data_IF_866499505504
#
_entry.id   IF_866499505504
#
_cell.length_a   1.000
_cell.length_b   1.000
_cell.length_c   1.000
_cell.angle_alpha   90.00
_cell.angle_beta   90.00
_cell.angle_gamma   90.00
#
_symmetry.space_group_name_H-M   'P 1'
#
loop_
_entity.id
_entity.type
_entity.pdbx_description
1 polymer ?
#
# COMPACT_ATOMS: atom_id res chain seq x y z
N UNK A 1 3.78 -5.27 15.96
CA UNK A 1 4.76 -4.26 15.17
C UNK A 1 4.53 -4.10 13.62
N UNK A 2 3.78 -2.82 13.88
CA UNK A 2 3.06 -2.01 12.53
C UNK A 2 4.36 -1.72 11.19
N UNK A 3 4.49 -2.86 10.70
CA UNK A 3 5.25 -2.63 9.29
C UNK A 3 3.92 -1.94 8.44
N UNK A 4 4.15 -0.46 8.23
CA UNK A 4 4.06 0.45 7.14
C UNK A 4 5.05 0.17 5.96
N UNK A 5 4.34 -0.19 4.89
CA UNK A 5 5.22 -0.57 3.73
C UNK A 5 5.39 0.27 3.02
N UNK A 6 5.74 1.19 2.12
CA UNK A 6 5.43 2.39 1.44
C UNK A 6 6.78 1.43 -0.03
N UNK A 7 5.41 1.23 -0.81
CA UNK A 7 6.05 1.13 -2.63
C UNK A 7 6.01 1.92 -3.53
N UNK A 8 7.20 2.35 -3.81
CA UNK A 8 6.65 3.49 -5.21
C UNK A 8 7.27 3.04 -6.15
N UNK A 9 6.53 3.25 -7.54
CA UNK A 9 6.53 3.35 -8.41
C UNK A 9 7.88 3.77 -9.11
N UNK A 10 8.97 3.77 -8.55
CA UNK A 10 9.79 4.74 -9.16
C UNK A 10 11.63 4.95 -8.36
N UNK A 11 12.40 4.59 -9.00
CA UNK A 11 13.72 4.08 -8.42
C UNK A 11 14.28 4.94 -6.74
N UNK A 12 14.71 4.46 -5.72
CA UNK A 12 16.10 4.00 -5.12
C UNK A 12 15.62 3.24 -3.62
N UNK A 13 14.99 2.50 -3.51
CA UNK A 13 15.29 1.55 -2.19
C UNK A 13 14.90 -0.14 -2.37
N UNK A 14 15.74 -0.74 -3.12
CA UNK A 14 15.81 -2.17 -2.92
C UNK A 14 14.36 -2.57 -3.73
N UNK A 15 14.29 -2.49 -4.85
CA UNK A 15 12.96 -2.68 -5.52
C UNK A 15 12.95 -4.47 -5.95
N UNK A 16 12.32 -5.03 -4.75
CA UNK A 16 11.87 -6.23 -5.44
C UNK A 16 10.54 -6.35 -5.79
N UNK A 17 10.56 -6.76 -7.48
CA UNK A 17 9.72 -7.18 -8.49
C UNK A 17 9.32 -7.65 -7.85
N UNK A 18 7.92 -7.79 -7.92
CA UNK A 18 6.91 -8.63 -7.17
C UNK A 18 5.68 -8.82 -8.32
N UNK A 19 5.08 -10.20 -8.25
CA UNK A 19 3.93 -10.09 -8.63
C UNK A 19 2.52 -9.46 -8.63
N UNK A 20 1.83 -9.00 -9.01
CA UNK A 20 0.67 -7.74 -8.49
C UNK A 20 -0.27 -8.90 -8.27
N UNK A 21 -0.14 -10.29 -9.44
CA UNK A 21 -1.40 -10.47 -9.23
C UNK A 21 -1.91 -11.70 -8.46
N UNK A 22 -3.07 -12.02 -7.64
CA UNK A 22 -3.62 -12.69 -6.79
C UNK A 22 -2.80 -11.66 -5.58
N UNK A 23 -2.59 -10.52 -5.19
CA UNK A 23 -2.32 -9.94 -4.45
C UNK A 23 -3.28 -8.96 -3.73
N UNK A 24 -3.31 -8.38 -2.59
CA UNK A 24 -4.04 -7.11 -1.69
C UNK A 24 -3.54 -6.13 -2.48
N UNK A 25 -2.54 -5.96 -3.33
CA UNK A 25 -2.44 -4.96 -3.57
C UNK A 25 -2.65 -4.65 -5.23
N UNK A 26 -3.05 -6.27 -6.17
CA UNK A 26 -4.53 -5.79 -7.18
C UNK A 26 -5.26 -5.21 -6.96
N UNK A 27 -5.45 -5.36 -5.51
CA UNK A 27 -7.08 -5.30 -5.33
C UNK A 27 -7.27 -3.58 -5.03
N UNK A 28 -6.38 -3.12 -4.40
CA UNK A 28 -5.89 -1.61 -4.24
C UNK A 28 -5.79 -0.67 -5.41
N UNK A 29 -5.34 -1.64 -6.30
CA UNK A 29 -5.40 -0.84 -8.06
C UNK A 29 -6.21 -0.89 -8.31
N UNK A 30 -7.30 -1.69 -8.38
CA UNK A 30 -8.35 -1.88 -8.48
C UNK A 30 -10.04 -0.73 -8.62
N UNK A 31 -9.78 -0.81 -7.29
CA UNK A 31 -10.26 0.02 -5.85
C UNK A 31 -10.45 1.15 -5.35
N UNK A 32 -8.84 1.28 -5.31
CA UNK A 32 -8.53 2.71 -4.69
C UNK A 32 -7.97 2.39 -2.98
N UNK A 33 -8.69 1.35 -2.55
CA UNK A 33 -8.44 1.18 -0.97
C UNK A 33 -9.18 -0.41 -1.17
N UNK A 34 -8.36 -1.25 0.09
CA UNK A 34 -8.90 -2.27 0.49
C UNK A 34 -9.19 -2.44 2.29
N UNK A 35 -9.71 -3.40 2.73
CA UNK A 35 -9.74 -3.55 3.81
C UNK A 35 -10.05 -4.73 4.00
N UNK A 36 -9.25 -5.89 5.24
CA UNK A 36 -9.49 -6.85 5.22
C UNK A 36 -9.35 -7.03 6.82
N UNK A 37 -10.09 -7.21 7.65
CA UNK A 37 -9.79 -6.94 9.34
C UNK A 37 -9.50 -8.34 10.02
N UNK A 38 -9.63 -9.37 9.34
CA UNK A 38 -8.87 -11.08 9.42
C UNK A 38 -9.00 -12.10 8.09
N UNK A 39 -8.60 -13.12 8.90
CA UNK A 39 -8.07 -14.37 7.78
C UNK A 39 -8.34 -13.89 6.48
N UNK A 40 -6.83 -12.77 5.81
CA UNK A 40 -6.48 -11.94 4.62
C UNK A 40 -5.73 -13.38 3.85
N UNK A 41 -5.32 -14.23 4.48
CA UNK A 41 -4.05 -15.40 3.81
C UNK A 41 -5.04 -16.31 3.25
N UNK A 42 -6.36 -16.48 3.43
CA UNK A 42 -7.22 -17.43 3.20
C UNK A 42 -7.91 -16.69 1.92
N UNK A 43 -8.28 -15.41 1.72
CA UNK A 43 -8.11 -14.72 0.51
C UNK A 43 -7.44 -14.80 -0.48
N UNK A 44 -6.33 -14.70 -0.69
CA UNK A 44 -5.03 -14.44 -0.66
C UNK A 44 -3.83 -15.24 -0.74
N UNK A 45 -4.63 -16.92 -0.95
CA UNK A 45 -3.47 -17.94 -0.69
C UNK A 45 -2.25 -18.03 -1.57
N UNK A 46 -1.88 -17.26 -2.51
CA UNK A 46 -0.69 -17.40 -3.56
C UNK A 46 0.35 -16.06 -2.97
N UNK A 47 -0.67 -14.86 -1.90
CA UNK A 47 0.50 -14.05 -1.39
C UNK A 47 1.49 -14.56 -0.36
N UNK A 48 2.57 -15.11 -1.14
CA UNK A 48 3.98 -14.96 0.15
C UNK A 48 3.84 -14.30 0.55
N UNK A 49 4.09 -12.83 0.69
CA UNK A 49 4.38 -12.28 1.88
C UNK A 49 3.33 -12.32 2.74
N UNK A 50 2.05 -12.49 2.79
CA UNK A 50 1.19 -12.53 3.57
C UNK A 50 1.31 -13.58 4.52
N UNK A 51 1.85 -14.52 4.06
CA UNK A 51 2.05 -16.13 5.04
C UNK A 51 3.56 -16.12 5.38
N UNK A 52 4.63 -15.25 5.22
CA UNK A 52 5.90 -15.62 5.27
C UNK A 52 5.83 -14.28 6.83
N UNK A 53 4.95 -13.47 6.77
CA UNK A 53 4.90 -12.44 7.81
C UNK A 53 3.86 -12.89 8.87
N UNK A 54 3.59 -13.84 8.63
CA UNK A 54 1.69 -14.40 9.78
C UNK A 54 0.98 -13.18 9.03
N UNK A 55 0.53 -12.53 8.42
CA UNK A 55 -0.61 -11.35 8.19
C UNK A 55 -1.91 -12.19 8.38
N UNK A 56 -2.75 -11.45 9.50
CA UNK A 56 -4.42 -11.72 9.35
C UNK A 56 -5.15 -11.06 8.88
N UNK A 57 -4.24 -9.71 8.60
CA UNK A 57 -5.46 -8.39 8.40
C UNK A 57 -4.75 -7.21 7.50
N UNK A 58 -4.99 -6.98 6.91
CA UNK A 58 -4.81 -6.06 5.74
C UNK A 58 -5.44 -4.70 5.85
N UNK A 59 -5.21 -3.40 5.92
CA UNK A 59 -5.70 -2.28 4.99
C UNK A 59 -5.12 -1.19 4.29
N UNK A 60 -5.35 -0.91 3.23
CA UNK A 60 -4.34 -0.31 2.44
C UNK A 60 -5.53 0.90 1.49
N UNK A 61 -4.10 1.85 0.81
CA UNK A 61 -4.99 3.29 -0.11
C UNK A 61 -3.93 2.90 -1.18
N UNK A 62 -4.65 3.50 -2.55
CA UNK A 62 -3.84 4.07 -3.62
C UNK A 62 -2.94 5.71 -2.85
N UNK A 63 -2.13 5.58 -3.34
CA UNK A 63 -1.40 6.60 -4.03
C UNK A 63 -1.39 7.51 -5.25
N UNK A 64 -2.07 8.96 -5.51
CA UNK A 64 -2.35 9.37 -6.60
C UNK A 64 -1.67 10.98 -6.91
N UNK A 65 -0.94 10.79 -8.30
CA UNK A 65 -1.01 12.65 -8.06
C UNK A 65 -1.89 13.35 -8.33
N UNK A 66 -1.49 14.60 -8.80
CA UNK A 66 -2.68 15.75 -9.19
C UNK A 66 -3.54 14.99 -10.18
N UNK A 67 -2.92 14.26 -11.02
CA UNK A 67 -3.47 14.21 -12.33
C UNK A 67 -4.59 12.86 -12.37
N UNK A 68 -4.49 12.28 -11.30
CA UNK A 68 -5.31 11.06 -10.59
C UNK A 68 -4.06 9.42 -11.29
N UNK A 69 -2.84 9.93 -11.95
CA UNK A 69 -2.12 8.85 -12.30
C UNK A 69 -1.45 8.10 -10.39
N UNK A 70 -1.71 7.17 -10.63
CA UNK A 70 -1.21 6.33 -9.33
C UNK A 70 0.56 6.32 -9.60
N UNK A 71 0.88 6.10 -7.97
CA UNK A 71 2.42 6.97 -7.62
C UNK A 71 2.45 5.72 -7.36
N UNK A 72 1.68 5.21 -6.38
CA UNK A 72 2.21 3.46 -5.61
C UNK A 72 0.97 3.08 -4.55
N UNK A 73 1.44 2.77 -3.47
CA UNK A 73 0.33 1.92 -2.13
C UNK A 73 0.53 2.48 -1.04
N UNK A 74 0.04 2.36 -0.38
CA UNK A 74 -0.03 2.85 1.11
C UNK A 74 -0.89 1.50 1.83
N UNK A 75 0.20 0.30 2.89
CA UNK A 75 -0.44 -0.44 3.02
C UNK A 75 0.16 -0.50 4.87
N UNK A 76 -0.95 -1.30 5.50
CA UNK A 76 -1.00 -1.34 7.06
C UNK A 76 -1.20 -3.14 6.96
N UNK A 77 -0.21 -3.86 7.86
CA UNK A 77 -0.25 -5.28 7.91
C UNK A 77 -0.62 -5.68 8.89
N UNK A 78 -1.11 -6.34 9.58
CA UNK A 78 -0.85 -6.71 11.20
C UNK A 78 -1.45 -8.57 10.81
N UNK A 79 -0.71 -8.95 12.37
CA UNK A 79 -0.54 -10.56 12.69
C UNK A 79 -2.25 -10.82 13.54
N UNK A 80 -2.78 -9.90 13.63
CA UNK A 80 -3.94 -10.06 14.14
C UNK A 80 -5.13 -8.79 13.82
N UNK A 81 -6.80 -9.32 14.17
CA UNK A 81 -7.29 -8.69 13.52
C UNK A 81 -7.50 -7.07 14.04
N UNK A 82 -7.95 -6.46 12.98
CA UNK A 82 -8.06 -5.07 12.68
C UNK A 82 -9.69 -4.49 13.10
N UNK A 83 -10.31 -4.25 14.30
CA UNK A 83 -11.46 -3.93 14.44
C UNK A 83 -12.26 -2.02 14.01
N UNK A 84 -10.98 -1.23 13.97
CA UNK A 84 -11.63 0.16 13.89
C UNK A 84 -11.55 0.78 12.60
N UNK A 85 -12.30 0.17 11.59
CA UNK A 85 -12.22 0.30 10.18
C UNK A 85 -11.89 1.63 10.09
N UNK A 86 -13.13 2.65 10.37
CA UNK A 86 -13.34 3.75 10.01
C UNK A 86 -12.10 4.77 10.65
N UNK A 87 -11.95 4.98 11.62
CA UNK A 87 -10.91 5.70 12.15
C UNK A 87 -9.40 5.33 11.42
N UNK A 88 -8.84 4.18 10.99
CA UNK A 88 -8.41 3.58 10.31
C UNK A 88 -7.84 3.88 9.16
N UNK A 89 -9.20 3.94 8.83
CA UNK A 89 -9.00 4.35 7.19
C UNK A 89 -9.22 5.60 7.19
N UNK A 90 -9.91 6.91 7.88
CA UNK A 90 -9.27 7.88 7.53
C UNK A 90 -8.04 8.34 7.79
N UNK A 91 -7.65 8.01 8.78
CA UNK A 91 -6.32 8.33 9.39
C UNK A 91 -5.18 7.66 7.93
N UNK A 92 -4.96 6.47 7.09
CA UNK A 92 -4.60 5.81 6.30
C UNK A 92 -4.81 6.84 4.98
N UNK A 93 -6.23 7.45 4.80
CA UNK A 93 -6.12 8.20 3.54
C UNK A 93 -5.70 9.65 4.01
N UNK A 94 -5.75 10.44 5.10
CA UNK A 94 -4.81 11.33 5.62
C UNK A 94 -3.44 11.16 4.99
N UNK A 95 -2.57 10.31 5.73
CA UNK A 95 -1.63 9.89 5.23
C UNK A 95 -1.37 9.50 4.21
N UNK A 96 -2.13 8.89 3.49
CA UNK A 96 -1.96 8.48 1.72
C UNK A 96 -1.82 9.95 0.83
N UNK A 97 -2.47 11.05 1.04
CA UNK A 97 -2.49 12.23 0.56
C UNK A 97 -1.13 12.72 1.25
N UNK A 98 -0.69 12.84 1.84
CA UNK A 98 0.37 13.47 2.21
C UNK A 98 1.60 12.81 1.31
N UNK A 99 1.72 11.43 1.81
CA UNK A 99 3.13 10.70 0.88
C UNK A 99 2.79 10.89 -0.19
N UNK A 100 1.06 10.87 -1.07
CA UNK A 100 1.44 11.29 -2.67
C UNK A 100 1.88 12.71 -2.95
N UNK A 101 1.72 13.69 -2.05
CA UNK A 101 2.36 14.74 -2.07
C UNK A 101 3.69 14.70 -2.31
N UNK A 102 4.76 14.15 -1.47
CA UNK A 102 5.77 13.91 -0.89
C UNK A 102 6.61 13.14 -2.41
N UNK A 103 5.81 11.94 -2.40
CA UNK A 103 6.43 11.07 -3.70
C UNK A 103 6.10 12.26 -5.43
N UNK A 104 5.39 13.02 -5.15
CA UNK A 104 5.09 13.64 -6.19
C UNK A 104 6.44 14.47 -6.32
N UNK A 105 6.66 15.26 -5.50
CA UNK A 105 7.95 16.44 -5.57
C UNK A 105 9.06 15.60 -5.97
N UNK A 106 9.11 14.54 -4.71
CA UNK A 106 10.44 13.70 -4.78
C UNK A 106 10.91 13.38 -7.14
N UNK A 107 9.39 13.25 -7.08
CA UNK A 107 9.66 12.91 -8.72
C UNK A 107 10.14 13.75 -9.40
N UNK A 108 9.25 15.07 -9.21
CA UNK A 108 9.88 15.88 -9.89
C UNK A 108 11.28 16.84 -9.65
N UNK A 109 11.84 16.60 -8.39
CA UNK A 109 13.34 16.75 -8.00
C UNK A 109 14.20 15.95 -8.58
N UNK A 110 13.61 14.72 -8.78
CA UNK A 110 14.56 13.90 -9.72
C UNK A 110 14.84 13.96 -11.31
N UNK A 111 13.71 14.24 -11.90
CA UNK A 111 13.85 14.72 -13.36
C UNK A 111 14.30 16.22 -13.59
N UNK A 112 14.73 17.11 -12.92
CA UNK A 112 15.74 18.00 -13.15
C UNK A 112 16.69 17.34 -13.93
N UNK A 113 17.12 17.61 -15.02
CA UNK A 113 18.60 17.62 -15.77
C UNK A 113 19.87 18.14 -14.84
N UNK A 114 20.80 17.40 -14.66
CA UNK A 114 21.82 18.23 -13.98
C UNK A 114 22.61 18.75 -14.66
#
# INVERSE_FOLDING_TARGET
MHLISEYGLGDKNTLTQYSLRHTVVEQIYNTGLCYYPNSVQKLFPLDKTLLRFNIESVMGVSLLDVDKKRLGVLLVMHDSEILAANILQDVLRFFGNRTSVELQLQNCLGNIPR
#
